data_IF_853335047053
#
_entry.id   IF_853335047053
#
_cell.length_a   1.000
_cell.length_b   1.000
_cell.length_c   1.000
_cell.angle_alpha   90.00
_cell.angle_beta   90.00
_cell.angle_gamma   90.00
#
_symmetry.space_group_name_H-M   'P 1'
#
loop_
_entity.id
_entity.type
_entity.pdbx_description
1 polymer ?
#
# COMPACT_ATOMS: atom_id res chain seq x y z
N UNK A 1 8.64 -27.90 2.96
CA UNK A 1 9.18 -26.50 2.76
C UNK A 1 10.55 -26.60 1.79
N UNK A 2 10.45 -25.97 0.84
CA UNK A 2 11.52 -25.54 0.21
C UNK A 2 11.97 -24.44 -0.14
N UNK A 3 13.02 -23.78 0.46
CA UNK A 3 13.32 -22.49 1.08
C UNK A 3 14.54 -22.63 -0.07
N UNK A 4 15.10 -21.59 -1.02
CA UNK A 4 15.50 -21.47 -2.41
C UNK A 4 16.56 -20.49 -1.35
N UNK A 5 18.06 -21.02 -1.30
CA UNK A 5 19.10 -20.35 -0.40
C UNK A 5 19.93 -20.56 -2.00
N UNK A 6 20.80 -19.68 -2.55
CA UNK A 6 21.49 -19.87 -3.86
C UNK A 6 22.57 -18.93 -3.05
N UNK A 7 23.79 -19.99 -2.81
CA UNK A 7 24.83 -19.51 -1.92
C UNK A 7 25.68 -20.51 -3.23
N UNK A 8 27.15 -19.58 -3.37
CA UNK A 8 28.30 -20.57 -4.23
C UNK A 8 29.23 -20.31 -2.73
N UNK A 9 30.64 -21.34 -2.97
CA UNK A 9 31.49 -20.96 -2.02
C UNK A 9 32.46 -19.84 -1.61
N UNK A 10 31.80 -18.86 -3.32
CA UNK A 10 32.58 -17.73 -2.75
C UNK A 10 31.81 -16.26 -3.27
N UNK A 11 30.22 -16.66 -3.42
CA UNK A 11 29.29 -15.44 -3.46
C UNK A 11 29.01 -15.66 -4.95
N UNK A 12 30.23 -16.52 -5.82
CA UNK A 12 30.17 -16.14 -7.88
C UNK A 12 28.90 -16.57 -8.16
N UNK A 13 28.45 -17.61 -8.08
CA UNK A 13 27.08 -17.89 -8.52
C UNK A 13 25.93 -17.33 -8.04
N UNK A 14 25.65 -16.43 -6.51
CA UNK A 14 24.57 -15.92 -5.39
C UNK A 14 25.27 -14.00 -6.72
N UNK A 15 26.38 -13.93 -7.18
CA UNK A 15 26.50 -12.95 -7.25
C UNK A 15 25.61 -12.94 -9.12
N UNK A 16 26.15 -13.57 -9.77
CA UNK A 16 25.22 -13.77 -10.83
C UNK A 16 24.64 -13.98 -11.38
N UNK A 17 23.30 -14.18 -9.89
CA UNK A 17 21.53 -14.35 -9.94
C UNK A 17 21.71 -12.96 -9.72
N UNK A 18 22.28 -12.18 -8.60
CA UNK A 18 22.21 -11.39 -8.41
C UNK A 18 22.22 -10.06 -9.52
N UNK A 19 23.08 -10.27 -10.29
CA UNK A 19 23.47 -9.63 -11.36
C UNK A 19 22.25 -9.75 -12.62
N UNK A 20 21.40 -10.53 -12.81
CA UNK A 20 20.35 -11.01 -13.11
C UNK A 20 19.40 -10.38 -13.00
N UNK A 21 18.86 -10.49 -11.56
CA UNK A 21 17.91 -9.76 -11.08
C UNK A 21 18.25 -8.38 -10.79
N UNK A 22 19.27 -8.03 -10.67
CA UNK A 22 19.85 -6.48 -10.42
C UNK A 22 19.23 -5.82 -11.97
N UNK A 23 19.09 -6.50 -13.01
CA UNK A 23 18.24 -5.42 -14.14
C UNK A 23 16.90 -5.30 -14.09
N UNK A 24 15.92 -5.60 -12.65
CA UNK A 24 14.54 -5.31 -12.04
C UNK A 24 14.91 -4.63 -10.70
N UNK A 25 13.86 -3.79 -10.70
CA UNK A 25 13.52 -3.14 -9.24
C UNK A 25 12.02 -3.15 -8.85
N UNK A 26 11.63 -3.93 -7.95
CA UNK A 26 10.36 -3.85 -7.74
C UNK A 26 10.28 -3.05 -6.18
N UNK A 27 9.71 -1.80 -6.31
CA UNK A 27 9.55 -0.86 -4.90
C UNK A 27 8.55 -1.13 -4.39
N UNK A 28 8.43 -0.91 -3.22
CA UNK A 28 7.64 -0.48 -2.29
C UNK A 28 7.47 0.71 -1.98
N UNK A 29 6.34 1.64 -2.11
CA UNK A 29 6.38 2.75 -1.56
C UNK A 29 4.65 2.94 -0.77
N UNK A 30 5.00 3.65 0.34
CA UNK A 30 3.70 3.71 1.33
C UNK A 30 3.02 4.85 0.40
N UNK A 31 1.53 4.18 0.10
CA UNK A 31 0.32 5.34 -0.33
C UNK A 31 0.04 6.63 0.35
N UNK A 32 1.06 7.03 1.74
CA UNK A 32 1.04 8.18 2.16
C UNK A 32 1.38 9.47 0.66
N UNK A 33 2.03 8.82 -0.08
CA UNK A 33 2.35 9.74 -1.30
C UNK A 33 1.10 10.34 -1.73
N UNK A 34 -0.21 9.75 -1.64
CA UNK A 34 -1.41 10.16 -2.01
C UNK A 34 -2.30 10.71 -1.19
N UNK A 35 -1.50 10.82 0.02
CA UNK A 35 -1.81 11.91 1.45
C UNK A 35 -1.43 13.12 1.44
N UNK A 36 -0.11 13.58 0.47
CA UNK A 36 0.90 14.53 0.51
C UNK A 36 0.69 16.16 0.40
N UNK A 37 -0.89 16.25 -0.48
CA UNK A 37 -1.71 17.53 -0.11
C UNK A 37 -2.67 17.58 0.69
N UNK A 38 -3.02 16.99 1.67
CA UNK A 38 -3.29 16.59 2.85
C UNK A 38 -2.57 16.88 3.96
N UNK A 39 -1.49 16.48 3.93
CA UNK A 39 -0.38 16.43 4.89
C UNK A 39 0.14 18.22 5.17
N UNK A 40 0.20 18.46 3.73
CA UNK A 40 0.57 19.85 3.27
C UNK A 40 -0.44 21.35 3.78
N UNK A 41 -1.48 21.03 3.61
CA UNK A 41 -2.60 21.54 3.68
C UNK A 41 -3.37 21.37 5.03
N UNK A 42 -2.71 20.74 5.50
CA UNK A 42 -3.31 20.28 7.34
C UNK A 42 -4.88 19.53 7.34
N UNK A 43 -5.04 19.39 6.44
CA UNK A 43 -6.74 19.08 6.39
C UNK A 43 -6.61 17.37 7.06
N UNK A 44 -6.68 16.87 8.17
CA UNK A 44 -6.75 15.91 8.65
C UNK A 44 -8.45 15.41 8.79
N UNK A 45 -8.78 14.17 9.00
CA UNK A 45 -9.86 13.37 9.62
C UNK A 45 -11.36 13.82 8.86
N UNK A 46 -11.06 14.71 7.23
CA UNK A 46 -12.19 14.69 6.61
C UNK A 46 -11.86 14.07 5.37
N UNK A 47 -13.26 13.77 4.26
CA UNK A 47 -12.85 13.06 3.43
C UNK A 47 -12.66 13.87 2.16
N UNK A 48 -12.24 12.88 1.28
CA UNK A 48 -11.35 13.29 0.13
C UNK A 48 -12.58 12.50 -0.93
N UNK A 49 -12.56 13.40 -2.31
CA UNK A 49 -13.67 12.60 -3.27
C UNK A 49 -12.19 12.42 -4.49
N UNK A 50 -10.49 12.56 -4.02
CA UNK A 50 -9.99 12.51 -4.87
C UNK A 50 -9.48 10.89 -5.13
N UNK A 51 -9.46 10.54 -6.33
CA UNK A 51 -9.19 8.48 -6.03
C UNK A 51 -7.87 8.41 -7.25
N UNK A 52 -6.94 8.07 -7.28
CA UNK A 52 -6.36 7.67 -7.84
C UNK A 52 -6.13 6.35 -8.52
N UNK A 53 -5.77 6.40 -10.24
CA UNK A 53 -6.03 5.46 -11.11
C UNK A 53 -3.90 5.54 -11.30
N UNK A 54 -3.77 4.21 -11.34
CA UNK A 54 -2.52 3.47 -12.00
C UNK A 54 -2.13 3.22 -13.42
N UNK A 55 -3.35 3.73 -14.56
CA UNK A 55 -3.18 3.23 -15.48
C UNK A 55 -2.98 4.44 -16.26
N UNK A 56 -3.98 4.91 -16.48
CA UNK A 56 -4.40 6.79 -17.16
C UNK A 56 -3.71 7.81 -16.67
N UNK A 57 -2.97 7.61 -15.42
CA UNK A 57 -2.77 8.74 -14.68
C UNK A 57 -1.27 8.46 -13.69
N UNK A 58 -0.54 7.69 -14.29
CA UNK A 58 0.98 7.81 -13.88
C UNK A 58 1.85 9.04 -13.70
N UNK A 59 1.31 9.34 -14.94
CA UNK A 59 2.19 10.81 -14.82
C UNK A 59 1.63 11.98 -13.70
N UNK A 60 0.26 11.64 -13.34
CA UNK A 60 0.28 12.54 -12.08
C UNK A 60 0.56 12.01 -10.64
N UNK A 61 0.84 10.39 -10.80
CA UNK A 61 1.40 9.96 -9.83
C UNK A 61 3.22 10.56 -9.86
N UNK A 62 3.39 10.28 -10.70
CA UNK A 62 5.14 11.23 -10.82
C UNK A 62 5.34 12.66 -10.76
N UNK A 63 4.26 13.37 -11.02
CA UNK A 63 4.22 14.74 -10.99
C UNK A 63 4.26 14.93 -9.27
N UNK A 64 3.24 14.38 -8.66
CA UNK A 64 3.24 14.19 -7.14
C UNK A 64 4.18 14.07 -6.59
N UNK A 65 4.95 12.82 -7.19
CA UNK A 65 5.84 11.97 -6.16
C UNK A 65 7.24 13.22 -6.21
N UNK A 66 7.49 13.99 -7.76
CA UNK A 66 8.04 15.34 -7.76
C UNK A 66 7.77 16.31 -6.81
N UNK A 67 6.73 16.46 -6.27
CA UNK A 67 6.50 18.04 -5.37
C UNK A 67 7.25 17.59 -4.03
N UNK A 68 7.42 16.13 -4.09
CA UNK A 68 8.18 15.81 -2.09
C UNK A 68 9.32 14.51 -2.40
N UNK A 69 10.71 15.72 -2.52
CA UNK A 69 12.32 15.32 -2.20
C UNK A 69 12.54 14.84 -1.38
N UNK A 70 11.76 14.54 -0.35
CA UNK A 70 11.56 13.45 1.01
C UNK A 70 11.19 11.49 0.20
N UNK A 71 10.79 11.56 -0.78
CA UNK A 71 10.58 10.39 -1.46
C UNK A 71 11.54 10.22 -2.53
N UNK A 72 12.73 10.30 -2.48
CA UNK A 72 13.78 10.16 -3.14
C UNK A 72 14.21 9.12 -3.93
N UNK A 73 13.57 7.87 -3.16
CA UNK A 73 13.60 6.96 -4.08
C UNK A 73 13.01 6.43 -4.90
N UNK A 74 10.94 7.14 -4.50
CA UNK A 74 10.29 6.68 -5.73
C UNK A 74 10.36 7.53 -6.75
N UNK A 75 11.32 8.40 -6.54
CA UNK A 75 11.30 9.92 -7.30
C UNK A 75 12.59 9.37 -8.05
N UNK A 76 13.87 8.49 -7.66
CA UNK A 76 14.51 7.43 -8.35
C UNK A 76 13.79 6.88 -9.13
N UNK A 77 13.10 5.62 -8.51
CA UNK A 77 12.54 4.47 -9.61
C UNK A 77 11.47 5.21 -10.12
N UNK A 78 10.52 6.44 -10.11
CA UNK A 78 10.25 7.04 -11.10
C UNK A 78 10.78 7.12 -12.45
N UNK A 79 12.02 7.98 -11.98
CA UNK A 79 12.58 9.00 -13.08
C UNK A 79 13.95 7.43 -13.78
N UNK A 80 13.46 7.11 -15.16
CA UNK A 80 14.01 6.22 -15.97
C UNK A 80 15.20 5.90 -15.65
N UNK A 81 15.54 4.90 -14.35
CA UNK A 81 16.72 4.77 -13.91
C UNK A 81 17.54 3.70 -15.22
N UNK A 82 18.53 3.87 -16.00
CA UNK A 82 19.03 3.49 -17.26
C UNK A 82 19.41 1.86 -17.01
N UNK A 83 19.13 1.11 -17.82
CA UNK A 83 19.35 -0.75 -18.06
C UNK A 83 18.47 -1.15 -16.69
N UNK A 84 17.52 -0.20 -15.96
CA UNK A 84 16.87 -1.25 -15.35
C UNK A 84 15.22 -0.97 -15.56
N UNK A 85 14.66 -2.33 -15.54
CA UNK A 85 13.32 -2.37 -15.25
C UNK A 85 12.77 -2.14 -14.11
N UNK A 86 12.09 -0.80 -13.81
CA UNK A 86 11.40 -0.39 -12.32
C UNK A 86 9.62 -1.12 -12.50
N UNK A 87 9.47 -1.30 -11.30
CA UNK A 87 7.81 -1.59 -10.82
C UNK A 87 7.46 -1.00 -9.62
N UNK A 88 6.81 -0.12 -9.36
CA UNK A 88 6.28 0.85 -8.43
C UNK A 88 5.05 0.40 -7.70
N UNK A 89 5.49 -0.38 -6.70
CA UNK A 89 3.91 -0.89 -5.82
C UNK A 89 3.50 -0.25 -5.10
N UNK A 90 2.38 0.80 -4.89
CA UNK A 90 1.98 1.29 -3.76
C UNK A 90 1.11 0.79 -3.24
N UNK A 91 1.39 0.35 -2.17
CA UNK A 91 0.16 -0.52 -1.51
C UNK A 91 -0.51 0.68 -0.24
N UNK A 92 -2.42 0.38 0.02
CA UNK A 92 -2.69 1.30 0.69
C UNK A 92 -2.55 0.47 2.30
N UNK A 93 -4.04 0.35 3.10
CA UNK A 93 -3.76 0.04 3.80
C UNK A 93 -3.14 -1.54 3.89
N UNK A 94 -2.50 -2.18 4.47
CA UNK A 94 -1.68 -3.45 4.39
C UNK A 94 -2.32 -4.18 5.96
N UNK A 95 -3.14 -4.98 5.64
CA UNK A 95 -3.25 -5.77 7.04
C UNK A 95 -3.71 -7.91 6.49
N UNK A 96 -3.80 -7.82 8.15
CA UNK A 96 -3.50 -9.58 8.08
C UNK A 96 -2.54 -9.98 8.58
N UNK A 97 -2.14 -10.92 9.06
CA UNK A 97 -0.88 -11.46 9.87
C UNK A 97 -0.21 -12.24 8.82
N UNK A 98 1.23 -11.76 8.32
CA UNK A 98 2.19 -12.26 7.35
C UNK A 98 2.51 -13.82 7.97
N UNK A 99 2.84 -14.24 6.69
CA UNK A 99 3.20 -15.55 7.25
C UNK A 99 5.26 -16.12 6.69
N UNK A 100 5.75 -14.69 6.70
CA UNK A 100 6.93 -14.89 6.79
C UNK A 100 7.93 -14.76 7.87
N UNK A 101 8.76 -15.51 7.99
CA UNK A 101 10.09 -15.70 9.16
C UNK A 101 10.43 -14.50 10.53
N UNK A 102 10.08 -13.29 9.92
CA UNK A 102 10.54 -11.93 10.23
C UNK A 102 9.42 -10.95 10.82
N UNK A 103 9.26 -9.90 10.14
CA UNK A 103 8.34 -9.27 10.78
C UNK A 103 6.61 -9.87 10.03
N UNK A 104 5.27 -10.34 11.13
CA UNK A 104 4.30 -10.98 10.58
C UNK A 104 3.19 -9.48 11.04
N UNK A 105 3.82 -8.38 11.49
CA UNK A 105 2.44 -7.20 11.51
C UNK A 105 2.78 -5.57 10.65
N UNK A 106 1.70 -5.50 10.49
CA UNK A 106 1.59 -4.63 10.05
C UNK A 106 1.21 -3.06 11.39
N UNK A 107 1.57 -1.89 10.27
CA UNK A 107 1.53 -0.57 10.96
C UNK A 107 0.13 0.02 11.60
N UNK A 108 -1.01 0.73 10.60
CA UNK A 108 -1.66 1.31 10.92
C UNK A 108 -3.06 0.68 12.30
N UNK A 109 -3.51 -0.15 11.52
CA UNK A 109 -4.33 -0.73 12.27
C UNK A 109 -4.29 -1.45 13.80
N UNK A 110 -2.49 -2.36 13.41
CA UNK A 110 -1.83 -2.28 14.94
C UNK A 110 -1.82 -1.69 15.79
N UNK A 111 -1.20 0.13 15.10
CA UNK A 111 -0.99 0.69 16.31
C UNK A 111 -2.50 1.37 16.92
N UNK A 112 -3.29 1.33 16.01
CA UNK A 112 -4.69 1.93 16.70
C UNK A 112 -5.45 0.99 17.85
N UNK A 113 -5.10 -0.44 17.06
CA UNK A 113 -5.26 -1.63 18.51
C UNK A 113 -4.55 -1.36 19.59
N UNK A 114 -3.39 -1.00 19.63
CA UNK A 114 -2.58 -0.86 20.79
C UNK A 114 -2.94 0.55 21.45
N UNK A 115 -3.00 1.13 20.71
CA UNK A 115 -3.55 2.63 21.29
C UNK A 115 -5.09 2.32 22.03
N UNK A 116 -5.74 1.56 21.26
CA UNK A 116 -7.36 1.40 22.26
C UNK A 116 -7.31 0.50 23.01
N UNK A 117 -6.39 -0.32 23.47
CA UNK A 117 -6.48 -1.43 24.30
C UNK A 117 -5.62 -0.45 25.66
N UNK A 118 -4.51 0.50 25.40
CA UNK A 118 -4.00 1.13 26.36
C UNK A 118 -5.34 2.24 27.01
N UNK A 119 -5.55 2.44 26.01
CA UNK A 119 -6.63 3.84 26.59
C UNK A 119 -7.67 3.24 27.45
N UNK A 120 -8.51 2.19 26.77
CA UNK A 120 -9.33 1.24 26.89
C UNK A 120 -11.16 1.51 26.55
N UNK A 121 -10.51 2.95 25.39
CA UNK A 121 -11.66 3.06 24.35
C UNK A 121 -11.07 3.68 22.96
N UNK A 122 -11.95 3.43 22.03
CA UNK A 122 -10.93 3.55 20.78
C UNK A 122 -10.89 5.13 20.17
N UNK A 123 -9.83 5.91 19.13
CA UNK A 123 -10.21 7.21 19.08
C UNK A 123 -10.14 6.71 17.48
N UNK A 124 -10.49 8.34 16.91
CA UNK A 124 -10.52 8.93 15.86
C UNK A 124 -9.99 10.23 15.61
N UNK A 125 -9.38 10.63 14.17
CA UNK A 125 -8.85 12.20 13.97
C UNK A 125 -9.47 12.74 13.63
N UNK A 126 -10.55 14.12 14.29
CA UNK A 126 -11.32 14.54 14.39
C UNK A 126 -12.50 13.94 14.13
N UNK A 127 -12.90 14.20 12.74
CA UNK A 127 -14.49 13.82 12.13
C UNK A 127 -14.26 12.09 11.89
N UNK A 128 -12.79 11.65 11.88
CA UNK A 128 -12.48 10.34 11.30
C UNK A 128 -13.15 9.53 9.65
N UNK A 129 -13.31 10.82 9.03
CA UNK A 129 -13.93 10.74 7.53
C UNK A 129 -13.09 10.09 6.56
N UNK A 130 -11.63 10.50 7.38
CA UNK A 130 -10.48 10.34 5.95
C UNK A 130 -10.63 8.37 5.63
N UNK A 131 -10.31 8.59 4.53
CA UNK A 131 -11.06 7.49 3.90
C UNK A 131 -9.33 6.53 3.28
N UNK A 132 -9.07 5.08 3.71
CA UNK A 132 -7.95 4.67 2.92
C UNK A 132 -8.87 3.27 2.12
N UNK A 133 -7.61 2.96 1.02
CA UNK A 133 -8.10 1.87 1.09
C UNK A 133 -7.51 0.64 1.41
N UNK A 134 -7.34 -0.71 1.30
CA UNK A 134 -6.92 -1.88 1.99
C UNK A 134 -6.65 -2.78 0.95
N UNK A 135 -5.46 -3.69 1.15
CA UNK A 135 -5.13 -4.86 0.82
C UNK A 135 -4.77 -6.06 1.87
N UNK A 136 -4.84 -7.32 1.43
CA UNK A 136 -4.68 -8.22 2.63
C UNK A 136 -3.43 -8.56 2.01
N UNK A 137 -2.43 -8.88 2.97
CA UNK A 137 -0.66 -9.52 2.88
C UNK A 137 -0.67 -10.39 1.45
N UNK A 138 -1.63 -11.28 1.92
CA UNK A 138 -1.55 -12.85 1.03
C UNK A 138 -2.11 -12.15 -0.47
N UNK A 139 -2.77 -11.26 -0.86
CA UNK A 139 -3.14 -10.38 -2.20
C UNK A 139 -1.65 -10.14 -2.42
N UNK A 140 -1.70 -9.16 -1.84
CA UNK A 140 0.22 -8.04 -1.80
C UNK A 140 1.40 -9.16 -2.45
N UNK A 141 1.07 -9.98 -1.60
CA UNK A 141 2.37 -10.62 -1.91
C UNK A 141 2.36 -11.85 -3.21
N UNK A 142 1.04 -12.03 -3.85
CA UNK A 142 1.09 -12.36 -4.78
C UNK A 142 1.44 -11.44 -6.49
N UNK A 143 1.36 -10.42 -5.97
CA UNK A 143 1.59 -9.33 -7.13
C UNK A 143 2.82 -9.51 -6.96
N UNK A 144 3.52 -9.36 -6.03
CA UNK A 144 5.05 -9.57 -5.66
C UNK A 144 5.74 -10.58 -6.54
N UNK A 145 5.15 -11.76 -6.66
CA UNK A 145 5.31 -12.98 -6.93
C UNK A 145 5.06 -13.48 -8.51
N UNK A 146 4.21 -12.22 -9.27
CA UNK A 146 4.22 -12.30 -10.24
C UNK A 146 5.37 -11.28 -11.13
N UNK A 147 5.23 -10.30 -10.45
CA UNK A 147 6.52 -9.27 -11.04
C UNK A 147 7.66 -9.95 -11.01
N UNK A 148 8.09 -10.87 -9.73
CA UNK A 148 9.54 -11.10 -10.20
C UNK A 148 9.57 -12.86 -10.99
N UNK A 149 8.40 -13.53 -11.16
CA UNK A 149 8.05 -14.28 -12.14
C UNK A 149 8.51 -13.81 -13.69
N UNK A 150 7.87 -12.72 -13.83
CA UNK A 150 7.81 -11.98 -15.16
C UNK A 150 9.39 -11.07 -14.95
N UNK A 151 10.32 -10.58 -13.94
CA UNK A 151 11.14 -10.54 -14.18
C UNK A 151 12.52 -11.36 -14.36
N UNK A 152 12.29 -12.94 -13.99
CA UNK A 152 12.59 -13.72 -13.69
C UNK A 152 12.85 -14.20 -15.71
N UNK A 153 11.60 -14.59 -15.92
CA UNK A 153 11.48 -14.10 -18.09
C UNK A 153 11.97 -13.37 -18.78
N UNK A 154 13.04 -12.52 -18.18
CA UNK A 154 13.43 -11.56 -19.05
C UNK A 154 12.35 -10.75 -19.75
N UNK A 155 10.99 -10.78 -19.77
CA UNK A 155 10.55 -10.24 -20.69
C UNK A 155 9.73 -8.85 -20.48
N UNK A 156 10.71 -8.16 -21.00
CA UNK A 156 10.60 -6.82 -21.17
C UNK A 156 9.41 -6.22 -22.30
N UNK A 157 8.38 -7.35 -22.92
CA UNK A 157 8.10 -6.87 -24.18
C UNK A 157 6.75 -6.51 -23.78
N UNK A 158 5.79 -7.07 -22.72
CA UNK A 158 4.80 -6.71 -21.90
C UNK A 158 4.90 -5.23 -21.20
N UNK A 159 3.63 -4.78 -20.86
CA UNK A 159 4.34 -2.96 -20.21
C UNK A 159 3.72 -3.53 -18.90
N UNK A 160 4.74 -4.11 -17.97
CA UNK A 160 5.18 -4.41 -16.56
C UNK A 160 6.01 -3.23 -15.89
N UNK A 161 6.89 -2.63 -16.62
CA UNK A 161 8.13 -2.39 -16.11
C UNK A 161 7.72 -0.73 -16.50
N UNK A 162 8.77 0.17 -16.04
CA UNK A 162 9.26 1.88 -16.57
C UNK A 162 7.93 2.22 -15.97
N UNK A 163 7.37 2.55 -17.33
CA UNK A 163 6.28 3.86 -17.14
C UNK A 163 5.18 3.36 -17.26
N UNK A 164 4.86 1.69 -17.71
CA UNK A 164 3.83 1.01 -17.30
C UNK A 164 3.92 0.35 -16.02
N UNK A 165 4.43 0.44 -15.32
CA UNK A 165 5.09 -0.35 -13.60
C UNK A 165 5.09 0.15 -12.76
N UNK A 166 3.58 0.86 -12.84
CA UNK A 166 2.94 1.64 -11.11
C UNK A 166 1.71 0.62 -11.12
N UNK A 167 2.09 0.29 -9.72
CA UNK A 167 0.37 -0.91 -9.68
C UNK A 167 0.40 -0.10 -8.18
N UNK A 168 -1.17 0.33 -8.22
CA UNK A 168 -2.00 0.45 -7.06
C UNK A 168 -2.85 -1.05 -6.63
N UNK A 169 -2.76 -1.12 -5.25
CA UNK A 169 -3.35 -2.50 -4.52
C UNK A 169 -4.16 -1.97 -3.61
N UNK A 170 -5.98 -2.72 -4.02
CA UNK A 170 -6.42 -2.10 -2.93
C UNK A 170 -7.88 -2.42 -3.45
N UNK A 171 -8.22 -3.36 -2.28
CA UNK A 171 -9.08 -4.18 -2.81
C UNK A 171 -11.02 -3.62 -2.09
N UNK A 172 -10.38 -2.46 -1.99
CA UNK A 172 -12.29 -1.84 -1.35
C UNK A 172 -11.68 -0.09 -0.26
N UNK A 173 -12.41 0.75 -0.02
CA UNK A 173 -12.25 1.68 0.54
C UNK A 173 -13.10 1.82 2.25
N UNK A 174 -12.35 1.96 3.32
CA UNK A 174 -12.99 2.00 4.32
C UNK A 174 -12.71 3.59 5.20
N UNK A 175 -13.46 4.21 5.52
CA UNK A 175 -13.51 5.10 6.54
C UNK A 175 -12.57 4.95 7.60
N UNK A 176 -11.43 5.67 8.84
CA UNK A 176 -11.05 5.55 9.91
C UNK A 176 -11.61 5.36 10.87
N UNK A 177 -12.77 6.50 11.25
CA UNK A 177 -14.42 5.76 11.73
C UNK A 177 -14.57 4.69 11.72
N UNK A 178 -14.74 3.82 10.95
CA UNK A 178 -15.39 2.45 10.78
C UNK A 178 -14.45 1.56 11.28
N UNK A 179 -12.91 2.04 10.75
CA UNK A 179 -11.75 1.11 10.83
C UNK A 179 -12.36 1.07 12.55
N UNK A 180 -11.93 2.45 12.94
CA UNK A 180 -11.92 2.96 14.79
C UNK A 180 -12.71 2.42 15.43
N UNK A 181 -13.97 2.04 15.17
CA UNK A 181 -15.29 1.09 15.50
C UNK A 181 -15.03 -0.17 15.85
N UNK A 182 -14.80 -1.10 14.61
CA UNK A 182 -14.31 -2.51 14.31
C UNK A 182 -13.13 -2.21 15.44
N UNK A 183 -12.36 -1.93 16.02
CA UNK A 183 -11.11 -2.19 16.42
C UNK A 183 -11.47 -2.41 18.46
N UNK A 184 -12.36 -0.86 18.29
CA UNK A 184 -12.93 -0.82 19.70
C UNK A 184 -13.92 -1.65 20.01
N UNK A 185 -15.19 -2.23 19.56
CA UNK A 185 -15.50 -3.65 19.41
C UNK A 185 -15.01 -4.86 20.03
N UNK A 186 -13.83 -4.79 18.45
CA UNK A 186 -13.00 -5.85 18.66
C UNK A 186 -12.19 -6.08 20.41
N UNK A 187 -11.50 -5.17 20.66
CA UNK A 187 -11.05 -4.53 22.02
C UNK A 187 -12.35 -5.11 23.11
N UNK A 188 -13.48 -4.74 23.08
CA UNK A 188 -14.23 -4.80 23.96
C UNK A 188 -14.66 -6.65 24.30
N UNK A 189 -15.10 -7.16 23.02
CA UNK A 189 -15.53 -8.39 22.81
C UNK A 189 -14.58 -9.52 23.31
N UNK A 190 -13.39 -8.91 23.07
CA UNK A 190 -11.82 -9.24 23.78
C UNK A 190 -11.87 -9.06 25.40
N UNK A 191 -12.79 -8.48 25.68
CA UNK A 191 -12.19 -8.10 27.56
C UNK A 191 -11.11 -7.72 27.73
N UNK A 192 -10.19 -6.23 26.59
CA UNK A 192 -9.69 -5.72 26.68
C UNK A 192 -10.07 -4.34 26.57
N UNK A 193 -11.36 -4.31 26.89
CA UNK A 193 -11.78 -2.91 26.72
C UNK A 193 -13.44 -3.20 27.66
N UNK A 194 -13.67 -2.06 28.79
CA UNK A 194 -15.14 -1.71 29.31
C UNK A 194 -16.21 -1.11 28.87
N UNK A 195 -14.86 -0.46 26.93
CA UNK A 195 -16.57 0.40 26.21
C UNK A 195 -16.03 0.11 24.90
N UNK A 196 -17.15 -0.01 23.64
CA UNK A 196 -17.17 0.11 22.47
C UNK A 196 -16.87 1.56 21.63
N UNK A 197 -17.21 3.02 22.56
CA UNK A 197 -17.42 4.30 22.12
C UNK A 197 -15.43 4.54 21.15
N UNK A 198 -15.68 5.21 20.72
CA UNK A 198 -14.46 5.73 20.06
C UNK A 198 -14.53 7.70 20.27
N UNK A 199 -13.99 8.05 21.08
CA UNK A 199 -13.36 9.56 21.17
C UNK A 199 -12.79 10.23 20.04
N UNK A 200 -12.66 11.38 19.43
CA UNK A 200 -12.18 12.22 18.53
C UNK A 200 -11.26 13.17 19.22
N UNK A 201 -10.37 12.57 18.78
CA UNK A 201 -8.76 13.42 19.51
C UNK A 201 -8.44 14.03 18.31
N UNK A 202 -7.61 15.47 18.51
CA UNK A 202 -6.97 16.45 17.67
C UNK A 202 -5.75 15.43 16.87
N UNK A 203 -4.89 16.15 15.87
CA UNK A 203 -4.13 16.00 15.29
C UNK A 203 -2.76 15.71 16.12
N UNK A 204 -2.64 16.83 17.24
CA UNK A 204 -1.31 16.39 18.31
C UNK A 204 -1.38 15.44 19.39
N UNK A 205 -3.11 15.16 19.58
CA UNK A 205 -3.02 14.16 20.83
C UNK A 205 -2.42 12.64 20.15
N UNK A 206 -3.39 12.97 19.20
CA UNK A 206 -3.09 11.41 17.92
C UNK A 206 -1.44 10.97 17.92
N UNK A 207 -0.73 12.21 17.66
CA UNK A 207 0.78 11.84 17.37
C UNK A 207 1.47 11.85 18.67
N UNK A 208 0.92 12.34 20.07
CA UNK A 208 1.58 12.12 20.80
C UNK A 208 1.26 10.40 21.20
N UNK A 209 0.18 9.70 21.14
CA UNK A 209 -0.30 8.44 21.35
C UNK A 209 0.31 7.45 20.21
N UNK A 210 0.69 7.79 19.07
CA UNK A 210 1.93 7.01 18.21
C UNK A 210 2.46 7.72 17.37
N UNK A 211 3.54 7.80 17.20
CA UNK A 211 4.35 8.67 16.03
C UNK A 211 3.47 8.52 15.11
N UNK A 212 3.58 10.27 14.27
CA UNK A 212 2.58 10.12 13.47
C UNK A 212 1.05 9.78 12.85
N UNK A 213 0.27 9.48 14.32
CA UNK A 213 -1.23 8.94 14.43
C UNK A 213 -1.71 10.14 13.79
N UNK A 214 -1.09 11.14 13.44
CA UNK A 214 -2.36 12.05 12.90
C UNK A 214 -2.48 11.71 11.39
N UNK A 215 -1.11 11.59 10.46
CA UNK A 215 -0.68 11.64 9.51
C UNK A 215 -1.56 9.60 9.07
N UNK A 216 -1.58 8.22 9.74
CA UNK A 216 -1.97 7.08 9.80
C UNK A 216 -3.50 7.22 10.07
N UNK A 217 -4.02 8.12 10.57
CA UNK A 217 -5.07 7.85 10.57
C UNK A 217 -6.56 8.78 10.37
N UNK A 218 -6.03 9.79 9.86
CA UNK A 218 -6.26 11.37 9.61
C UNK A 218 -6.15 11.10 8.26
N UNK A 219 -5.43 10.82 7.09
CA UNK A 219 -5.43 11.30 5.92
C UNK A 219 -5.74 10.53 5.12
N UNK A 220 -5.90 10.51 3.60
CA UNK A 220 -7.02 9.79 2.44
C UNK A 220 -5.83 8.63 1.87
N UNK A 221 -5.92 7.76 1.61
CA UNK A 221 -5.58 7.12 0.48
C UNK A 221 -6.43 6.08 -0.74
N UNK A 222 -6.97 6.77 -1.41
CA UNK A 222 -8.16 5.90 -2.44
C UNK A 222 -7.80 5.49 -3.37
N UNK A 223 -7.45 4.27 -3.85
CA UNK A 223 -7.27 3.90 -5.22
C UNK A 223 -8.45 3.49 -6.22
N UNK A 224 -8.46 3.45 -7.38
CA UNK A 224 -9.20 2.86 -8.17
C UNK A 224 -8.40 1.77 -9.03
N UNK A 225 -8.60 0.33 -8.93
CA UNK A 225 -7.87 -0.42 -9.94
C UNK A 225 -9.00 -0.46 -11.10
N UNK A 226 -8.44 0.05 -12.40
CA UNK A 226 -8.94 -0.95 -13.59
C UNK A 226 -9.57 -2.02 -14.02
N UNK A 227 -10.61 -2.42 -13.43
CA UNK A 227 -11.23 -3.57 -13.31
C UNK A 227 -11.72 -4.04 -14.81
N UNK A 228 -12.29 -2.89 -15.40
CA UNK A 228 -12.69 -3.06 -16.96
C UNK A 228 -12.28 -3.40 -18.06
N UNK A 229 -10.84 -3.19 -17.82
CA UNK A 229 -9.85 -3.68 -18.68
C UNK A 229 -9.39 -5.07 -18.85
N UNK A 230 -9.48 -5.21 -17.11
CA UNK A 230 -9.09 -6.82 -17.06
C UNK A 230 -10.04 -7.73 -17.01
N UNK A 231 -11.52 -7.27 -16.76
CA UNK A 231 -12.78 -8.03 -17.18
C UNK A 231 -12.73 -7.91 -19.27
N UNK A 232 -12.06 -6.61 -19.46
CA UNK A 232 -12.02 -6.90 -21.16
C UNK A 232 -10.99 -8.21 -22.07
N UNK A 233 -10.03 -8.04 -21.06
CA UNK A 233 -8.78 -8.61 -21.53
C UNK A 233 -9.13 -10.34 -21.34
N UNK A 234 -10.08 -10.37 -20.07
CA UNK A 234 -10.24 -11.58 -19.18
C UNK A 234 -11.63 -12.93 -20.35
N UNK A 235 -12.82 -11.38 -20.70
CA UNK A 235 -13.67 -11.58 -21.85
C UNK A 235 -12.35 -11.92 -22.56
N UNK A 236 -11.88 -11.24 -23.99
CA UNK A 236 -11.11 -11.52 -24.84
C UNK A 236 -10.64 -12.71 -24.64
N UNK A 237 -10.20 -13.24 -24.01
CA UNK A 237 -8.88 -15.07 -23.17
C UNK A 237 -10.32 -15.98 -23.56
N UNK A 238 -11.55 -15.55 -23.10
CA UNK A 238 -12.75 -16.29 -23.14
C UNK A 238 -13.57 -16.61 -24.37
N UNK A 239 -12.99 -15.53 -25.08
CA UNK A 239 -13.71 -15.45 -26.40
C UNK A 239 -15.13 -14.67 -26.43
N UNK A 240 -15.27 -14.13 -25.29
CA UNK A 240 -17.15 -13.61 -25.01
C UNK A 240 -16.73 -11.82 -25.54
N UNK A 241 -17.46 -11.75 -26.75
CA UNK A 241 -17.45 -10.34 -27.21
C UNK A 241 -18.48 -9.30 -26.31
N UNK A 242 -18.47 -8.15 -26.09
CA UNK A 242 -20.18 -7.34 -25.44
C UNK A 242 -20.97 -7.53 -26.40
N UNK A 243 -21.69 -7.46 -25.81
CA UNK A 243 -23.45 -7.20 -26.40
C UNK A 243 -23.69 -5.65 -25.96
N UNK A 244 -23.40 -5.06 -27.08
CA UNK A 244 -23.92 -3.81 -27.21
C UNK A 244 -25.59 -3.49 -26.98
#
# INVERSE_FOLDING_TARGET
MTKIFLTGASGYIGGEVLHRLAAFWIQVSGATLLSAPEIASKTFGEPSDKVYNDFERVEEIRALARQFPSRAVDNFVLDKTPGVNTALVVPAIIYGPGRGPVNQRSVQVPELSRVTIQRGKGIQVKKGLSTWDNVHIQDLSTIFLRLVERAAEADSSKPYWNQDGVYFTGSGSIPFSEISQRVAQAAFEKGYSKSTDVDQVSVEEADQLSPHGGILWGTNARLEEEIPETVAAEAQRLGVTPKL
#
